data_IF_775025558610
#
_entry.id   IF_775025558610
#
_cell.length_a   1.000
_cell.length_b   1.000
_cell.length_c   1.000
_cell.angle_alpha   90.00
_cell.angle_beta   90.00
_cell.angle_gamma   90.00
#
_symmetry.space_group_name_H-M   'P 1'
#
loop_
_entity.id
_entity.type
_entity.pdbx_description
1 polymer ?
#
# COMPACT_ATOMS: atom_id res chain seq x y z
N UNK A 1 32.77 -14.12 68.29
CA UNK A 1 31.30 -13.26 67.95
C UNK A 1 31.61 -12.60 66.53
N UNK A 2 32.04 -13.36 65.43
CA UNK A 2 32.54 -12.50 64.53
C UNK A 2 32.30 -13.47 62.95
N UNK A 3 31.38 -14.42 62.96
CA UNK A 3 31.14 -15.19 61.77
C UNK A 3 30.04 -14.53 61.18
N UNK A 4 29.07 -13.84 61.73
CA UNK A 4 27.71 -13.87 60.88
C UNK A 4 27.68 -12.43 60.16
N UNK A 5 28.50 -11.86 60.28
CA UNK A 5 28.64 -10.52 58.87
C UNK A 5 29.23 -10.66 57.82
N UNK A 6 29.95 -11.69 57.62
CA UNK A 6 29.85 -11.95 55.86
C UNK A 6 29.06 -12.62 55.06
N UNK A 7 28.12 -13.45 55.52
CA UNK A 7 27.03 -14.30 55.24
C UNK A 7 26.10 -13.17 54.96
N UNK A 8 25.89 -12.27 55.28
CA UNK A 8 25.10 -10.99 54.77
C UNK A 8 24.86 -10.41 53.51
N UNK A 9 26.39 -10.20 53.59
CA UNK A 9 27.08 -9.13 51.81
C UNK A 9 26.93 -10.46 51.31
N UNK A 10 27.28 -11.32 50.81
CA UNK A 10 27.27 -12.49 50.15
C UNK A 10 25.18 -12.72 49.51
N UNK A 11 24.65 -12.38 50.31
CA UNK A 11 22.98 -12.91 49.94
C UNK A 11 22.69 -11.42 49.54
N UNK A 12 23.27 -10.32 50.26
CA UNK A 12 23.32 -8.97 49.84
C UNK A 12 23.47 -8.48 47.79
N UNK A 13 24.36 -9.29 47.77
CA UNK A 13 25.27 -8.88 46.42
C UNK A 13 24.52 -9.99 45.34
N UNK A 14 23.81 -11.62 45.44
CA UNK A 14 23.54 -12.14 44.54
C UNK A 14 21.47 -11.57 44.61
N UNK A 15 21.33 -11.02 45.55
CA UNK A 15 20.02 -10.35 45.45
C UNK A 15 20.26 -8.64 44.11
N UNK A 16 20.92 -8.15 44.58
CA UNK A 16 21.19 -7.54 43.49
C UNK A 16 21.87 -7.55 42.08
N UNK A 17 22.28 -8.75 42.36
CA UNK A 17 22.67 -9.10 40.78
C UNK A 17 21.78 -9.66 39.34
N UNK A 18 20.38 -9.87 40.58
CA UNK A 18 19.12 -10.47 39.82
C UNK A 18 18.03 -9.58 40.50
N UNK A 19 18.43 -8.27 40.05
CA UNK A 19 17.75 -7.65 39.30
C UNK A 19 18.13 -6.68 38.16
N UNK A 20 19.15 -7.05 37.51
CA UNK A 20 19.43 -6.51 36.63
C UNK A 20 18.88 -7.50 35.44
N UNK A 21 18.86 -8.58 35.61
CA UNK A 21 17.58 -9.05 34.40
C UNK A 21 16.64 -8.19 33.59
N UNK A 22 17.46 -7.47 32.73
CA UNK A 22 16.73 -6.09 31.64
C UNK A 22 16.09 -7.54 31.10
N UNK A 23 14.52 -7.60 31.42
CA UNK A 23 13.74 -7.69 29.82
C UNK A 23 14.14 -7.41 28.96
N UNK A 24 14.91 -7.47 27.76
CA UNK A 24 15.41 -7.43 26.41
C UNK A 24 14.03 -7.87 25.78
N UNK A 25 12.90 -6.95 25.92
CA UNK A 25 11.61 -7.35 25.25
C UNK A 25 12.45 -7.32 23.75
N UNK A 26 12.55 -8.70 23.14
CA UNK A 26 12.77 -8.30 21.92
C UNK A 26 11.38 -7.43 21.41
N UNK A 27 11.83 -6.46 20.74
CA UNK A 27 10.67 -5.57 20.12
C UNK A 27 10.46 -6.46 18.64
N UNK A 28 9.24 -7.12 18.79
CA UNK A 28 8.64 -8.40 17.64
C UNK A 28 8.34 -7.67 16.61
N UNK A 29 9.39 -7.26 15.36
CA UNK A 29 9.70 -6.63 14.63
C UNK A 29 8.15 -6.89 13.65
N UNK A 30 7.32 -6.21 14.06
CA UNK A 30 5.75 -6.35 13.19
C UNK A 30 5.86 -6.18 11.88
N UNK A 31 6.05 -7.60 10.67
CA UNK A 31 5.92 -7.00 9.86
C UNK A 31 4.70 -7.33 8.87
N UNK A 32 4.60 -6.67 7.96
CA UNK A 32 3.42 -6.79 6.98
C UNK A 32 3.00 -8.08 6.36
N UNK A 33 2.04 -8.79 6.22
CA UNK A 33 1.76 -9.77 5.40
C UNK A 33 2.06 -9.50 3.99
N UNK A 34 2.57 -10.66 3.23
CA UNK A 34 2.77 -10.49 1.72
C UNK A 34 1.58 -11.53 1.23
N UNK A 35 0.66 -10.94 0.50
CA UNK A 35 -0.40 -11.35 -0.28
C UNK A 35 0.12 -12.07 -1.80
N UNK A 36 -1.24 -13.34 -1.85
CA UNK A 36 -1.05 -13.95 -3.53
C UNK A 36 0.00 -15.44 -2.96
N UNK A 37 -0.34 -15.95 -4.21
CA UNK A 37 0.60 -17.34 -4.27
C UNK A 37 1.48 -16.90 -4.03
N UNK A 38 2.40 -18.24 -3.19
CA UNK A 38 3.92 -18.06 -2.69
C UNK A 38 3.93 -19.73 -3.67
N UNK A 39 5.38 -19.56 -4.50
CA UNK A 39 5.75 -20.73 -4.68
C UNK A 39 6.67 -21.45 -3.89
N UNK A 40 7.31 -22.29 -3.22
CA UNK A 40 8.47 -22.93 -2.97
C UNK A 40 9.21 -23.13 -3.76
N UNK A 41 10.50 -22.61 -4.19
CA UNK A 41 11.44 -23.25 -4.55
C UNK A 41 12.56 -23.99 -3.48
N UNK A 42 13.72 -24.72 -3.82
CA UNK A 42 14.11 -25.45 -3.23
C UNK A 42 15.26 -24.77 -2.29
N UNK A 43 15.74 -23.52 -2.39
CA UNK A 43 16.11 -22.63 -1.51
C UNK A 43 15.40 -21.33 -1.08
N UNK A 44 14.45 -21.08 -1.76
CA UNK A 44 13.61 -19.59 -1.57
C UNK A 44 12.19 -19.78 -1.68
N UNK A 45 11.20 -18.90 -1.50
CA UNK A 45 9.92 -18.59 -1.25
C UNK A 45 9.74 -17.72 -2.41
N UNK A 46 9.04 -17.90 -3.80
CA UNK A 46 8.87 -16.51 -4.80
C UNK A 46 7.23 -16.00 -4.29
N UNK A 47 7.61 -15.19 -4.21
CA UNK A 47 6.19 -14.65 -3.90
C UNK A 47 5.39 -14.05 -5.03
N UNK A 48 4.13 -13.74 -4.88
CA UNK A 48 3.64 -12.91 -6.25
C UNK A 48 3.84 -11.65 -6.12
N UNK A 49 4.27 -10.98 -7.24
CA UNK A 49 4.43 -9.43 -7.42
C UNK A 49 3.67 -8.83 -9.03
N UNK A 50 3.65 -7.33 -8.53
CA UNK A 50 2.99 -6.65 -9.84
C UNK A 50 4.36 -7.27 -10.84
N UNK A 51 3.36 -7.37 -12.01
CA UNK A 51 4.05 -7.49 -13.11
C UNK A 51 4.83 -6.34 -14.07
N UNK A 52 5.14 -6.64 -15.14
CA UNK A 52 5.37 -5.18 -16.44
C UNK A 52 3.73 -4.70 -16.75
N UNK A 53 3.79 -3.71 -16.89
CA UNK A 53 3.08 -2.63 -17.35
C UNK A 53 3.40 -1.03 -17.94
N UNK A 54 2.60 -0.34 -19.15
CA UNK A 54 2.99 0.58 -19.70
C UNK A 54 1.59 1.34 -19.94
N UNK A 55 1.69 1.94 -19.11
CA UNK A 55 0.10 3.25 -19.10
C UNK A 55 0.19 4.54 -19.23
N UNK A 56 -0.77 5.25 -19.49
CA UNK A 56 -0.45 6.68 -19.88
C UNK A 56 -1.09 7.44 -18.69
N UNK A 57 -0.10 9.08 -17.66
CA UNK A 57 -0.80 9.24 -16.56
C UNK A 57 -1.79 11.05 -17.15
N UNK A 58 -2.56 11.44 -16.61
CA UNK A 58 -2.99 12.28 -16.81
C UNK A 58 -2.58 14.12 -17.23
N UNK A 59 -1.12 13.36 -17.40
CA UNK A 59 -0.08 14.74 -18.44
C UNK A 59 0.15 13.94 -19.58
N UNK A 60 -0.61 12.83 -20.24
CA UNK A 60 0.27 12.28 -21.27
C UNK A 60 1.53 11.62 -21.06
N UNK A 61 2.19 11.23 -20.46
CA UNK A 61 3.38 10.80 -19.40
C UNK A 61 3.32 9.11 -19.25
N UNK A 62 4.06 8.54 -20.01
CA UNK A 62 4.12 6.97 -19.88
C UNK A 62 4.59 6.23 -18.45
N UNK A 63 3.96 5.70 -17.47
CA UNK A 63 4.15 5.38 -16.37
C UNK A 63 4.37 3.40 -16.45
N UNK A 64 5.26 2.94 -15.89
CA UNK A 64 5.64 1.37 -15.81
C UNK A 64 6.17 1.09 -14.58
N UNK A 65 6.42 -0.06 -15.03
CA UNK A 65 7.32 -0.80 -13.45
C UNK A 65 8.37 -0.13 -13.13
N UNK A 66 9.24 0.88 -14.08
CA UNK A 66 10.33 1.41 -13.40
C UNK A 66 10.14 2.73 -12.81
N UNK A 67 9.02 3.43 -13.38
CA UNK A 67 8.86 4.50 -12.42
C UNK A 67 8.10 4.47 -10.54
N UNK A 68 7.95 2.92 -10.97
CA UNK A 68 7.32 2.44 -9.54
C UNK A 68 9.00 1.39 -8.63
N UNK A 69 9.81 1.81 -9.62
CA UNK A 69 10.94 0.66 -9.13
C UNK A 69 11.75 1.27 -7.21
N UNK A 70 11.66 0.61 -6.43
CA UNK A 70 12.55 1.16 -4.98
C UNK A 70 11.30 1.89 -4.69
N UNK A 71 10.16 2.41 -4.98
CA UNK A 71 9.00 3.16 -4.15
C UNK A 71 8.32 2.14 -3.54
N UNK A 72 7.54 2.90 -2.52
CA UNK A 72 6.35 2.08 -1.54
C UNK A 72 5.33 2.77 -3.12
N UNK A 73 3.95 2.06 -2.92
CA UNK A 73 2.76 2.88 -3.75
C UNK A 73 1.57 2.41 -3.21
N UNK A 74 0.47 3.42 -2.77
CA UNK A 74 -1.00 2.50 -3.08
C UNK A 74 -1.48 2.33 -4.70
N UNK A 75 -1.85 1.92 -4.79
CA UNK A 75 -2.84 1.41 -5.94
C UNK A 75 -4.24 1.85 -5.55
N UNK A 76 -5.44 1.35 -6.96
CA UNK A 76 -6.55 1.87 -6.42
C UNK A 76 -7.24 1.53 -8.23
N UNK A 77 -8.59 1.46 -8.21
CA UNK A 77 -9.26 0.95 -9.27
C UNK A 77 -10.56 2.27 -9.29
N UNK A 78 -10.83 2.87 -10.68
CA UNK A 78 -11.89 3.99 -10.42
C UNK A 78 -12.26 3.98 -11.93
N UNK A 79 -13.41 5.23 -12.00
CA UNK A 79 -13.80 5.79 -13.37
C UNK A 79 -14.19 6.89 -12.64
N UNK A 80 -13.92 8.34 -13.75
CA UNK A 80 -13.94 9.68 -13.38
C UNK A 80 -15.58 9.75 -13.23
N UNK A 81 -16.69 9.19 -13.56
CA UNK A 81 -17.81 9.45 -14.09
C UNK A 81 -18.60 9.06 -12.79
N UNK A 82 -18.28 7.99 -12.02
CA UNK A 82 -18.34 7.27 -10.68
C UNK A 82 -19.14 8.02 -9.93
N UNK A 83 -20.38 8.18 -9.67
CA UNK A 83 -21.29 9.28 -8.70
C UNK A 83 -21.33 8.28 -6.71
N UNK A 84 -21.04 7.24 -6.90
CA UNK A 84 -21.43 6.45 -5.92
C UNK A 84 -19.77 6.70 -5.23
N UNK A 85 -18.61 5.49 -4.98
CA UNK A 85 -17.99 5.13 -4.50
C UNK A 85 -16.59 6.06 -4.05
N UNK A 86 -16.13 6.31 -5.89
CA UNK A 86 -14.92 6.90 -6.25
C UNK A 86 -14.92 8.25 -5.92
N UNK A 87 -16.01 9.29 -5.54
CA UNK A 87 -15.49 10.34 -5.10
C UNK A 87 -14.92 10.63 -3.49
N UNK A 88 -15.95 9.08 -2.55
CA UNK A 88 -14.91 8.90 -1.41
C UNK A 88 -13.75 8.40 -1.17
N UNK A 89 -13.70 7.57 -1.91
CA UNK A 89 -12.29 7.30 -2.13
C UNK A 89 -11.05 8.19 -2.75
N UNK A 90 -11.24 9.15 -3.08
CA UNK A 90 -10.05 9.78 -3.96
C UNK A 90 -10.45 10.90 -2.78
N UNK A 91 -10.81 11.50 -2.26
CA UNK A 91 -11.30 12.04 -1.00
C UNK A 91 -10.27 11.87 0.37
N UNK A 92 -10.30 10.36 0.59
CA UNK A 92 -9.15 9.22 1.41
C UNK A 92 -7.87 9.28 1.08
N UNK A 93 -8.07 9.29 -0.22
CA UNK A 93 -6.45 9.58 -1.36
C UNK A 93 -5.52 10.70 -0.98
N UNK A 94 -6.50 11.95 -0.98
CA UNK A 94 -5.75 13.00 -0.60
C UNK A 94 -5.70 12.97 0.90
N UNK A 95 -6.10 12.43 1.98
CA UNK A 95 -5.48 12.23 3.11
C UNK A 95 -4.28 11.60 3.55
N UNK A 96 -4.19 10.11 2.73
CA UNK A 96 -2.62 9.65 2.39
C UNK A 96 -1.71 10.63 1.44
N UNK A 97 -2.16 11.27 0.41
CA UNK A 97 -1.16 12.17 -0.38
C UNK A 97 -0.98 13.07 0.89
N UNK A 98 -1.25 13.86 1.29
CA UNK A 98 -1.35 14.73 2.45
C UNK A 98 0.21 13.77 3.90
N UNK A 99 -0.27 12.84 4.12
CA UNK A 99 0.46 12.33 5.46
C UNK A 99 2.21 11.95 4.94
N UNK A 100 1.64 11.96 3.23
CA UNK A 100 3.05 11.76 2.73
C UNK A 100 3.65 12.98 2.04
N UNK A 101 3.22 14.12 1.96
CA UNK A 101 3.33 15.07 0.81
C UNK A 101 4.64 15.38 0.58
N UNK A 102 5.83 15.50 1.66
CA UNK A 102 7.08 15.82 1.02
C UNK A 102 8.14 14.14 1.10
N UNK A 103 7.21 12.86 0.67
CA UNK A 103 7.78 11.72 0.39
C UNK A 103 8.15 11.09 -0.67
N UNK A 104 9.13 11.81 -1.88
CA UNK A 104 9.39 10.92 -2.52
C UNK A 104 9.40 9.68 -2.90
N UNK A 105 9.34 8.84 -1.69
CA UNK A 105 9.50 7.34 -1.76
C UNK A 105 7.79 6.22 -1.56
N UNK A 106 6.86 7.46 -1.66
CA UNK A 106 5.72 7.03 -1.68
C UNK A 106 4.75 7.64 -2.94
N UNK A 107 4.25 7.10 -4.18
CA UNK A 107 3.15 7.26 -4.78
C UNK A 107 1.96 6.92 -4.54
N UNK A 108 0.72 7.29 -5.80
CA UNK A 108 -0.27 6.46 -5.61
C UNK A 108 -0.72 6.77 -7.32
N UNK A 109 -1.39 5.39 -7.74
CA UNK A 109 -1.82 5.08 -8.83
C UNK A 109 -2.69 4.63 -8.97
N UNK A 110 -3.85 5.42 -9.30
CA UNK A 110 -5.25 5.20 -9.43
C UNK A 110 -5.44 5.12 -11.30
N UNK A 111 -5.97 3.93 -11.46
CA UNK A 111 -6.18 3.10 -12.86
C UNK A 111 -7.72 3.39 -12.76
N UNK A 112 -8.01 4.10 -14.08
CA UNK A 112 -9.46 3.91 -14.66
C UNK A 112 -9.77 2.59 -15.17
N UNK A 113 -10.91 1.84 -14.77
CA UNK A 113 -11.73 1.02 -15.20
C UNK A 113 -12.30 1.48 -16.94
N UNK A 114 -12.50 2.32 -17.01
CA UNK A 114 -13.41 3.13 -18.15
C UNK A 114 -12.76 4.35 -19.13
N UNK A 115 -11.47 3.49 -19.57
CA UNK A 115 -10.40 4.50 -20.38
C UNK A 115 -10.92 5.13 -21.72
N UNK A 116 -11.96 4.27 -22.02
CA UNK A 116 -13.09 5.02 -23.61
C UNK A 116 -12.88 6.56 -23.37
N UNK A 117 -13.65 6.47 -22.03
CA UNK A 117 -14.51 7.66 -21.57
C UNK A 117 -13.29 8.76 -21.01
N UNK A 118 -12.80 7.96 -19.99
CA UNK A 118 -11.63 8.52 -19.02
C UNK A 118 -10.00 8.93 -19.50
N UNK A 119 -10.10 9.99 -20.80
CA UNK A 119 -9.27 10.45 -21.45
C UNK A 119 -7.97 11.31 -20.59
N UNK A 120 -6.81 11.60 -21.25
CA UNK A 120 -5.56 12.32 -20.83
C UNK A 120 -6.34 13.47 -19.91
N UNK A 121 -7.21 14.13 -20.73
CA UNK A 121 -7.76 15.68 -20.37
C UNK A 121 -9.35 15.51 -19.05
N UNK A 122 -9.71 14.47 -19.40
CA UNK A 122 -10.59 14.06 -18.23
C UNK A 122 -9.75 13.97 -17.10
N UNK A 123 -8.86 12.67 -17.06
CA UNK A 123 -8.36 12.64 -15.99
C UNK A 123 -7.09 13.39 -15.09
N UNK A 124 -6.94 14.46 -16.29
CA UNK A 124 -6.88 15.83 -15.88
C UNK A 124 -7.21 16.76 -14.91
N UNK A 125 -8.19 16.98 -15.41
CA UNK A 125 -9.81 17.80 -14.33
C UNK A 125 -9.82 16.97 -13.59
N UNK A 126 -10.15 15.70 -13.58
CA UNK A 126 -10.37 14.86 -12.32
C UNK A 126 -9.05 15.23 -11.42
N UNK A 127 -7.95 14.67 -11.46
CA UNK A 127 -6.83 14.62 -10.59
C UNK A 127 -6.57 16.16 -10.15
N UNK A 128 -6.86 17.70 -10.84
CA UNK A 128 -6.91 19.26 -10.58
C UNK A 128 -8.28 19.11 -9.51
N UNK A 129 -9.46 18.53 -9.12
CA UNK A 129 -10.17 18.49 -8.45
C UNK A 129 -10.12 18.16 -7.09
N UNK A 130 -8.98 17.09 -7.17
CA UNK A 130 -7.84 16.45 -5.71
C UNK A 130 -7.02 16.89 -5.65
N UNK A 131 -6.78 17.86 -6.28
CA UNK A 131 -5.24 18.51 -6.01
C UNK A 131 -4.07 17.78 -5.64
N UNK A 132 -4.10 16.78 -7.24
CA UNK A 132 -3.29 15.39 -6.96
C UNK A 132 -1.78 16.31 -7.08
N UNK A 133 -0.87 16.00 -6.63
CA UNK A 133 0.18 16.59 -6.66
C UNK A 133 0.91 15.52 -7.97
N UNK A 134 1.91 16.35 -8.42
CA UNK A 134 2.41 16.03 -9.95
C UNK A 134 3.40 15.24 -9.20
N UNK A 135 3.85 14.02 -10.35
CA UNK A 135 5.02 13.02 -9.84
C UNK A 135 4.51 11.96 -8.87
N UNK A 136 3.89 12.42 -7.87
CA UNK A 136 3.13 11.58 -6.28
C UNK A 136 2.24 10.86 -6.71
N UNK A 137 0.78 11.31 -7.33
CA UNK A 137 -0.19 11.03 -7.78
C UNK A 137 -0.56 10.45 -9.24
N UNK A 138 -0.33 9.86 -9.42
CA UNK A 138 -0.87 9.07 -11.41
C UNK A 138 -1.75 8.73 -11.29
N UNK A 139 -2.81 9.60 -12.03
CA UNK A 139 -4.11 8.48 -12.55
C UNK A 139 -4.37 8.27 -13.81
N UNK A 140 -4.19 6.89 -13.96
CA UNK A 140 -3.42 6.24 -15.33
C UNK A 140 -4.46 5.54 -16.10
N UNK A 141 -4.67 5.61 -17.74
CA UNK A 141 -5.12 5.16 -18.42
C UNK A 141 -4.67 4.49 -19.58
N UNK A 142 -5.29 3.83 -20.42
CA UNK A 142 -4.72 2.85 -21.60
C UNK A 142 -5.50 1.67 -22.25
N UNK A 143 -4.46 0.56 -22.86
CA UNK A 143 -5.51 -0.02 -23.08
C UNK A 143 -6.67 -0.91 -22.41
N UNK A 144 -8.08 -0.90 -22.20
CA UNK A 144 -8.61 -1.81 -21.75
C UNK A 144 -8.47 -2.96 -20.83
N UNK A 145 -8.01 -3.97 -22.14
CA UNK A 145 -7.86 -5.40 -21.54
C UNK A 145 -6.36 -5.39 -20.75
N UNK A 146 -5.45 -4.88 -21.05
CA UNK A 146 -4.26 -4.14 -19.97
C UNK A 146 -4.77 -4.24 -18.75
N UNK A 147 -5.37 -3.01 -18.64
CA UNK A 147 -5.58 -2.49 -17.51
C UNK A 147 -6.73 -3.75 -16.82
N UNK A 148 -7.77 -4.28 -17.12
CA UNK A 148 -8.19 -5.43 -16.71
C UNK A 148 -7.48 -6.77 -16.49
N UNK A 149 -6.61 -7.02 -17.35
CA UNK A 149 -5.66 -8.12 -16.88
C UNK A 149 -4.73 -7.78 -15.88
N UNK A 150 -3.96 -6.32 -15.74
CA UNK A 150 -3.52 -6.28 -14.41
C UNK A 150 -3.85 -6.08 -13.52
N UNK A 151 -5.38 -5.68 -13.10
CA UNK A 151 -6.17 -5.42 -12.02
C UNK A 151 -6.18 -6.72 -10.98
N UNK A 152 -6.78 -7.92 -12.37
CA UNK A 152 -7.15 -9.17 -11.81
C UNK A 152 -5.88 -10.28 -11.52
N UNK A 153 -5.29 -9.97 -12.25
CA UNK A 153 -3.55 -11.29 -12.75
C UNK A 153 -2.78 -10.65 -11.62
N UNK A 154 -2.44 -9.15 -11.67
CA UNK A 154 -1.07 -8.58 -11.11
C UNK A 154 -1.61 -8.05 -9.76
N UNK A 155 -2.65 -7.27 -9.57
CA UNK A 155 -3.47 -6.53 -8.31
C UNK A 155 -4.54 -7.58 -7.18
N UNK A 156 -4.75 -8.59 -8.10
CA UNK A 156 -5.16 -9.68 -7.53
C UNK A 156 -7.37 -9.39 -7.12
N UNK A 157 -7.13 -8.14 -7.78
CA UNK A 157 -8.75 -7.19 -7.97
C UNK A 157 -9.58 -7.78 -8.73
N UNK A 158 -10.81 -8.45 -7.89
CA UNK A 158 -11.82 -9.16 -9.27
C UNK A 158 -12.59 -7.76 -10.32
N UNK A 159 -11.90 -6.92 -10.87
CA UNK A 159 -12.33 -6.05 -11.73
C UNK A 159 -12.98 -7.28 -13.12
N UNK A 160 -14.42 -7.38 -12.49
CA UNK A 160 -15.28 -7.57 -13.69
C UNK A 160 -15.58 -6.68 -14.24
N UNK A 161 -16.52 -6.36 -15.79
CA UNK A 161 -17.63 -5.92 -16.01
C UNK A 161 -18.74 -6.35 -15.64
N UNK A 162 -19.73 -5.89 -14.25
CA UNK A 162 -20.66 -6.26 -14.07
C UNK A 162 -21.34 -5.85 -14.93
N UNK A 163 -22.57 -6.91 -15.59
CA UNK A 163 -23.56 -6.50 -16.34
C UNK A 163 -24.73 -6.10 -15.49
N UNK A 164 -24.56 -5.92 -14.32
CA UNK A 164 -25.60 -5.77 -13.17
C UNK A 164 -26.07 -4.60 -12.57
N UNK A 165 -24.89 -3.61 -12.74
CA UNK A 165 -24.59 -2.06 -12.42
C UNK A 165 -24.87 -1.48 -13.00
N UNK A 166 -25.97 -0.21 -12.12
CA UNK A 166 -26.61 1.03 -14.09
C UNK A 166 -25.56 1.92 -15.04
N UNK A 167 -23.80 1.86 -13.97
CA UNK A 167 -22.71 1.77 -14.74
C UNK A 167 -22.01 1.11 -15.36
N UNK A 168 -22.02 -0.49 -15.57
CA UNK A 168 -21.79 -1.07 -16.03
C UNK A 168 -20.17 -1.82 -15.88
N UNK A 169 -19.48 -0.81 -14.64
CA UNK A 169 -18.31 -0.80 -14.22
C UNK A 169 -18.31 -1.80 -13.28
N UNK A 170 -17.15 -2.57 -13.00
CA UNK A 170 -17.10 -3.26 -11.41
C UNK A 170 -16.41 -2.37 -11.00
N UNK A 171 -17.05 -2.33 -9.30
CA UNK A 171 -16.44 -0.78 -8.31
C UNK A 171 -15.98 -1.83 -7.09
N UNK A 172 -14.26 -2.03 -7.09
CA UNK A 172 -13.66 -1.96 -5.80
C UNK A 172 -13.32 -1.09 -5.35
N UNK A 173 -13.86 -1.11 -3.84
CA UNK A 173 -13.26 -0.03 -2.65
C UNK A 173 -11.70 -0.33 -2.33
N UNK A 174 -11.28 -1.25 -3.33
CA UNK A 174 -10.09 -1.58 -2.44
C UNK A 174 -8.88 -0.44 -2.50
N UNK A 175 -7.90 -0.15 -1.14
CA UNK A 175 -6.73 0.72 -2.07
C UNK A 175 -5.69 -1.06 -1.66
N UNK A 176 -4.76 -0.93 -2.42
CA UNK A 176 -3.63 -1.89 -2.36
C UNK A 176 -2.72 -1.33 -1.85
N UNK A 177 -1.51 -1.60 -0.91
CA UNK A 177 -0.28 -0.95 -0.47
C UNK A 177 0.73 -2.39 -1.13
N UNK A 178 1.35 -1.74 -1.71
CA UNK A 178 2.69 -2.14 -2.67
C UNK A 178 3.88 -1.94 -2.27
N UNK A 179 4.81 -2.79 -1.76
CA UNK A 179 6.60 -2.61 -1.45
C UNK A 179 7.05 -2.47 -2.64
N UNK A 180 8.74 -1.93 -2.23
CA UNK A 180 9.61 -1.96 -3.15
C UNK A 180 9.92 -2.86 -4.18
N UNK A 181 9.81 -4.18 -3.39
CA UNK A 181 9.83 -5.29 -4.66
C UNK A 181 8.11 -6.06 -5.10
N UNK A 182 7.57 -5.36 -5.03
CA UNK A 182 6.04 -4.84 -5.94
C UNK A 182 5.31 -6.05 -5.44
N UNK A 183 5.15 -6.47 -4.41
CA UNK A 183 4.24 -7.25 -3.48
C UNK A 183 3.55 -6.71 -3.20
N UNK A 184 2.19 -6.85 -2.79
CA UNK A 184 0.89 -6.46 -2.44
C UNK A 184 0.99 -6.90 -0.61
N UNK A 185 1.09 -5.89 0.28
CA UNK A 185 1.71 -5.67 1.70
C UNK A 185 0.20 -5.13 2.63
N UNK A 186 -1.08 -5.02 1.59
CA UNK A 186 -2.46 -4.60 2.40
C UNK A 186 -2.88 -4.47 1.54
N UNK A 187 -4.47 -4.66 1.87
CA UNK A 187 -5.67 -4.68 1.32
C UNK A 187 -6.27 -3.92 2.00
N UNK A 188 -7.01 -2.51 1.86
CA UNK A 188 -8.04 -1.59 2.70
C UNK A 188 -9.37 -1.32 1.90
N UNK A 189 -10.47 -1.24 2.65
CA UNK A 189 -11.15 -0.42 2.03
C UNK A 189 -11.66 0.83 1.92
N UNK A 190 -11.26 1.16 1.06
CA UNK A 190 -11.00 2.78 0.83
C UNK A 190 -11.70 4.01 0.96
N UNK A 191 -13.44 3.31 1.33
CA UNK A 191 -14.12 4.15 1.69
C UNK A 191 -14.37 3.72 3.68
N UNK A 192 -13.72 3.54 3.94
CA UNK A 192 -13.77 3.07 5.37
C UNK A 192 -12.54 4.07 6.08
N UNK A 193 -12.61 5.25 6.74
CA UNK A 193 -11.85 6.29 7.51
C UNK A 193 -11.00 5.24 8.05
N UNK A 194 -11.25 4.50 8.74
CA UNK A 194 -10.22 3.47 10.41
C UNK A 194 -9.56 2.57 9.04
N UNK A 195 -10.08 2.02 8.19
CA UNK A 195 -8.99 1.42 7.15
C UNK A 195 -7.90 2.65 6.42
N UNK A 196 -8.44 3.32 5.95
CA UNK A 196 -7.51 4.65 5.38
C UNK A 196 -6.35 4.92 6.59
N UNK A 197 -6.79 5.28 7.97
CA UNK A 197 -5.85 5.61 9.15
C UNK A 197 -4.49 4.25 9.39
N UNK A 198 -5.65 3.16 9.12
CA UNK A 198 -4.64 2.15 8.75
C UNK A 198 -4.03 1.91 8.15
N UNK A 199 -3.88 1.87 6.90
CA UNK A 199 -3.30 2.38 5.52
C UNK A 199 -1.77 3.11 5.98
N UNK A 200 -2.18 4.54 6.38
CA UNK A 200 -1.06 5.11 6.44
C UNK A 200 -0.26 4.87 7.90
N UNK A 201 -0.19 4.41 8.69
CA UNK A 201 -0.04 3.26 9.99
C UNK A 201 0.99 2.35 8.97
N UNK A 202 0.33 1.34 8.04
CA UNK A 202 1.23 0.46 7.45
C UNK A 202 2.23 0.70 6.87
N UNK A 203 1.60 1.74 6.01
CA UNK A 203 3.28 2.21 5.61
C UNK A 203 3.91 3.06 6.20
N UNK A 204 4.17 3.39 7.18
CA UNK A 204 4.61 4.25 7.81
C UNK A 204 5.63 2.98 8.36
N UNK A 205 5.08 2.04 8.91
CA UNK A 205 5.92 0.48 9.74
C UNK A 205 6.33 -0.07 8.14
N UNK A 206 5.50 -0.27 6.80
CA UNK A 206 6.42 -0.89 5.80
C UNK A 206 7.82 -0.14 5.31
N UNK A 207 7.93 1.24 5.65
CA UNK A 207 9.00 2.13 5.12
C UNK A 207 10.29 1.91 6.66
N UNK A 208 9.75 1.08 7.66
CA UNK A 208 10.68 0.93 8.17
C UNK A 208 11.39 -0.57 8.46
N UNK A 209 10.86 -1.54 6.95
CA UNK A 209 11.29 -2.97 7.09
C UNK A 209 12.02 -2.70 6.18
N UNK A 210 13.37 -2.95 6.67
CA UNK A 210 14.50 -3.09 5.48
C UNK A 210 14.98 -4.19 5.32
#
# INVERSE_FOLDING_TARGET
MLMKSKRNKVVVLFIALALFSCKQSEEQKLLLPVFGVKHLSNTDTIYHTIGKFALTNQFGETVTEQTVKNKIYVADFFFATCQSICPQMSKHLVEVQKAFEKDDSLLILSHTVNPLHDTIEVLNQYALSYKAIKGKWHFLTGNKLTIYDLAKNDYLVNALEDDGTPEGFLHSELFLLIDTKGRIRGMYDGTDLVQVTKLITDIKLLKKEK
#
